data_IF_553583333659
#
_entry.id   IF_553583333659
#
_cell.length_a   1.000
_cell.length_b   1.000
_cell.length_c   1.000
_cell.angle_alpha   90.00
_cell.angle_beta   90.00
_cell.angle_gamma   90.00
#
_symmetry.space_group_name_H-M   'P 1'
#
loop_
_entity.id
_entity.type
_entity.pdbx_description
1 polymer ?
#
# COMPACT_ATOMS: atom_id res chain seq x y z
N UNK A 1 -20.94 40.12 23.40
CA UNK A 1 -19.78 38.93 23.70
C UNK A 1 -19.79 38.02 22.57
N UNK A 2 -19.31 38.76 21.46
CA UNK A 2 -19.39 37.73 20.22
C UNK A 2 -18.09 37.24 20.10
N UNK A 3 -17.32 36.05 20.77
CA UNK A 3 -16.35 35.72 20.47
C UNK A 3 -15.88 35.36 18.86
N UNK A 4 -15.21 35.92 18.18
CA UNK A 4 -14.12 35.89 17.17
C UNK A 4 -13.78 34.76 17.20
N UNK A 5 -13.67 34.09 16.03
CA UNK A 5 -13.51 32.84 15.50
C UNK A 5 -11.96 33.45 15.06
N UNK A 6 -10.54 33.20 15.45
CA UNK A 6 -9.53 33.60 15.31
C UNK A 6 -9.40 32.60 13.93
N UNK A 7 -9.44 33.10 12.63
CA UNK A 7 -8.79 32.08 11.31
C UNK A 7 -6.98 32.18 11.72
N UNK A 8 -7.12 30.98 11.16
CA UNK A 8 -5.49 30.15 12.02
C UNK A 8 -4.86 30.99 10.56
N UNK A 9 -3.24 31.03 11.24
CA UNK A 9 -2.08 32.31 10.19
C UNK A 9 -2.25 31.62 8.90
N UNK A 10 -2.82 30.07 8.20
CA UNK A 10 -2.54 29.43 7.26
C UNK A 10 -3.40 30.22 6.09
N UNK A 11 -3.62 31.40 6.35
CA UNK A 11 -4.41 32.30 5.15
C UNK A 11 -3.64 32.43 3.60
N UNK A 12 -2.08 32.33 4.05
CA UNK A 12 -1.25 32.80 3.10
C UNK A 12 -2.34 32.60 1.36
N UNK A 13 -2.61 33.73 0.79
CA UNK A 13 -2.68 33.45 -0.98
C UNK A 13 -2.66 31.78 -0.91
N UNK A 14 -3.61 31.12 -0.72
CA UNK A 14 -3.98 29.78 -1.82
C UNK A 14 -4.07 30.51 -2.85
N UNK A 15 -3.61 30.01 -4.18
CA UNK A 15 -4.00 29.64 -5.75
C UNK A 15 -5.03 29.77 -5.71
N UNK A 16 -5.89 28.64 -5.16
CA UNK A 16 -7.34 28.08 -5.19
C UNK A 16 -8.05 28.39 -3.79
N UNK A 17 -9.10 29.01 -4.00
CA UNK A 17 -9.79 28.77 -3.32
C UNK A 17 -10.29 27.45 -2.22
N UNK A 18 -9.97 27.13 -1.06
CA UNK A 18 -10.05 26.12 -0.21
C UNK A 18 -10.60 26.28 1.04
N UNK A 19 -12.24 25.80 1.25
CA UNK A 19 -13.21 26.18 2.56
C UNK A 19 -12.88 24.68 3.42
N UNK A 20 -13.30 25.23 4.61
CA UNK A 20 -13.65 24.27 5.68
C UNK A 20 -14.32 23.29 4.86
N UNK A 21 -15.58 23.61 4.23
CA UNK A 21 -16.62 22.63 3.68
C UNK A 21 -16.09 21.42 2.69
N UNK A 22 -15.51 22.11 1.44
CA UNK A 22 -14.65 21.88 0.62
C UNK A 22 -13.55 20.78 1.15
N UNK A 23 -12.88 21.34 2.51
CA UNK A 23 -11.86 20.14 3.11
C UNK A 23 -12.87 18.96 3.71
N UNK A 24 -13.88 18.91 4.32
CA UNK A 24 -14.86 18.28 4.56
C UNK A 24 -15.62 17.38 3.85
N UNK A 25 -16.05 17.98 2.89
CA UNK A 25 -16.36 16.92 1.69
C UNK A 25 -15.55 16.15 0.90
N UNK A 26 -14.19 16.50 0.80
CA UNK A 26 -12.84 15.61 0.35
C UNK A 26 -12.48 14.47 1.30
N UNK A 27 -12.81 14.97 2.92
CA UNK A 27 -12.85 14.11 4.10
C UNK A 27 -13.88 12.65 3.72
N UNK A 28 -14.77 12.98 3.70
CA UNK A 28 -16.37 12.09 3.39
C UNK A 28 -16.12 10.91 2.54
N UNK A 29 -15.87 11.89 1.44
CA UNK A 29 -15.63 11.09 0.23
C UNK A 29 -14.89 10.14 0.15
N UNK A 30 -12.99 10.20 0.40
CA UNK A 30 -12.22 9.68 0.87
C UNK A 30 -13.00 8.40 2.06
N UNK A 31 -12.94 8.97 3.13
CA UNK A 31 -13.55 8.13 4.09
C UNK A 31 -14.49 6.68 3.48
N UNK A 32 -15.61 7.11 2.59
CA UNK A 32 -16.83 6.08 2.19
C UNK A 32 -16.15 5.79 1.06
N UNK A 33 -15.36 5.69 0.00
CA UNK A 33 -15.22 4.98 -0.68
C UNK A 33 -13.68 3.89 -0.11
N UNK A 34 -12.99 4.74 0.35
CA UNK A 34 -11.38 4.22 0.80
C UNK A 34 -10.92 3.69 2.30
N UNK A 35 -12.22 4.19 3.08
CA UNK A 35 -12.27 3.94 4.29
C UNK A 35 -11.13 4.87 5.34
N UNK A 36 -10.65 5.41 4.43
CA UNK A 36 -9.08 6.72 4.92
C UNK A 36 -9.55 7.81 5.99
N UNK A 37 -9.28 7.47 6.65
CA UNK A 37 -9.53 9.04 8.26
C UNK A 37 -8.74 10.04 7.84
N UNK A 38 -9.05 11.18 7.54
CA UNK A 38 -8.20 12.35 7.23
C UNK A 38 -7.97 13.27 8.11
N UNK A 39 -6.92 13.52 9.04
CA UNK A 39 -7.20 14.78 10.05
C UNK A 39 -6.81 16.26 10.04
N UNK A 40 -7.42 17.03 10.89
CA UNK A 40 -7.25 18.53 10.03
C UNK A 40 -5.75 19.37 10.02
N UNK A 41 -4.75 18.01 10.68
CA UNK A 41 -3.77 18.72 10.26
C UNK A 41 -3.09 18.18 8.73
N UNK A 42 -3.95 17.71 7.81
CA UNK A 42 -3.56 17.04 6.55
C UNK A 42 -4.28 17.65 5.52
N UNK A 43 -4.83 18.90 6.16
CA UNK A 43 -5.71 19.80 4.97
C UNK A 43 -4.89 20.64 4.24
N UNK A 44 -3.51 21.13 4.64
CA UNK A 44 -2.59 21.59 3.81
C UNK A 44 -1.91 20.61 2.89
N UNK A 45 -1.87 19.35 2.87
CA UNK A 45 -1.48 18.56 2.34
C UNK A 45 -2.39 17.81 0.88
N UNK A 46 -3.93 18.17 1.34
CA UNK A 46 -4.95 17.50 0.59
C UNK A 46 -5.38 19.25 -0.49
N UNK A 47 -5.44 20.35 -0.08
CA UNK A 47 -4.55 21.22 -0.89
C UNK A 47 -3.77 21.26 -1.78
N UNK A 48 -2.44 21.11 -1.39
CA UNK A 48 -1.51 20.68 -2.27
C UNK A 48 -1.61 19.92 -2.97
N UNK A 49 -2.16 18.49 -3.05
CA UNK A 49 -1.97 17.61 -4.30
C UNK A 49 -3.58 17.61 -4.95
N UNK A 50 -4.40 18.34 -4.28
CA UNK A 50 -5.76 18.38 -5.03
C UNK A 50 -5.64 19.50 -5.90
N UNK A 51 -4.75 20.73 -6.04
CA UNK A 51 -4.65 21.92 -6.78
C UNK A 51 -3.63 21.45 -7.64
N UNK A 52 -2.87 20.24 -7.97
CA UNK A 52 -2.20 19.62 -9.09
C UNK A 52 -3.20 18.88 -10.08
N UNK A 53 -3.94 18.14 -9.55
CA UNK A 53 -5.55 17.71 -10.29
C UNK A 53 -6.35 18.94 -10.55
N UNK A 54 -6.38 20.24 -10.58
CA UNK A 54 -7.02 21.31 -10.97
C UNK A 54 -6.47 22.17 -12.21
N UNK A 55 -5.12 21.99 -12.30
CA UNK A 55 -4.24 22.38 -13.01
C UNK A 55 -4.20 21.07 -14.61
N UNK A 56 -4.21 20.34 -13.98
CA UNK A 56 -4.47 19.14 -15.38
C UNK A 56 -5.71 19.38 -16.34
N UNK A 57 -6.61 19.53 -15.20
CA UNK A 57 -7.96 19.71 -15.72
C UNK A 57 -8.74 20.95 -16.05
N UNK A 58 -7.49 22.24 -15.95
CA UNK A 58 -8.00 23.48 -16.55
C UNK A 58 -8.63 24.15 -15.52
N UNK A 59 -9.20 23.48 -14.28
CA UNK A 59 -9.96 24.15 -13.63
C UNK A 59 -9.29 25.09 -12.40
N UNK A 60 -10.44 26.43 -11.94
CA UNK A 60 -10.20 27.28 -10.91
C UNK A 60 -10.43 27.58 -9.85
N UNK A 61 -11.26 26.60 -9.39
CA UNK A 61 -11.95 26.33 -8.23
C UNK A 61 -12.02 25.00 -7.79
N UNK A 62 -12.01 24.56 -6.39
CA UNK A 62 -11.94 22.78 -5.61
C UNK A 62 -13.58 22.46 -5.83
N UNK A 63 -14.68 24.03 -5.46
CA UNK A 63 -15.75 23.41 -5.96
C UNK A 63 -16.26 23.17 -6.68
N UNK A 64 -15.28 22.97 -8.19
CA UNK A 64 -15.68 22.54 -9.85
C UNK A 64 -14.71 21.39 -9.75
N UNK A 65 -14.34 21.42 -9.07
CA UNK A 65 -13.57 19.68 -9.17
C UNK A 65 -14.48 18.93 -8.03
N UNK A 66 -14.77 18.84 -7.09
CA UNK A 66 -16.05 18.49 -6.52
C UNK A 66 -17.26 17.88 -7.09
N UNK A 67 -17.75 19.23 -7.86
CA UNK A 67 -18.79 18.42 -8.84
C UNK A 67 -18.45 18.03 -9.58
N UNK A 68 -17.26 18.51 -10.18
CA UNK A 68 -16.91 17.03 -11.57
C UNK A 68 -16.95 15.57 -10.86
N UNK A 69 -16.64 15.33 -9.81
CA UNK A 69 -16.51 14.04 -9.06
C UNK A 69 -18.07 13.75 -9.36
N UNK A 70 -18.78 14.11 -8.64
CA UNK A 70 -20.45 14.08 -9.01
C UNK A 70 -20.90 13.35 -10.28
N UNK A 71 -19.97 14.01 -11.23
CA UNK A 71 -20.89 13.38 -12.69
C UNK A 71 -20.36 11.99 -12.89
N UNK A 72 -21.95 11.78 -13.66
CA UNK A 72 -21.99 10.53 -13.50
C UNK A 72 -21.32 9.88 -14.77
N UNK A 73 -20.86 10.70 -15.60
CA UNK A 73 -20.04 10.43 -16.65
C UNK A 73 -18.49 10.14 -16.66
N UNK A 74 -18.09 11.44 -15.94
CA UNK A 74 -16.70 11.58 -16.15
C UNK A 74 -15.77 11.40 -14.84
N UNK A 75 -16.89 11.35 -13.67
CA UNK A 75 -17.08 11.57 -12.30
C UNK A 75 -15.78 10.29 -11.87
N UNK A 76 -16.66 9.02 -12.15
CA UNK A 76 -16.07 7.58 -11.97
C UNK A 76 -14.29 7.53 -12.32
N UNK A 77 -13.85 8.19 -13.43
CA UNK A 77 -12.56 8.12 -14.12
C UNK A 77 -11.76 9.03 -13.34
N UNK A 78 -12.30 10.58 -13.08
CA UNK A 78 -11.56 11.38 -12.22
C UNK A 78 -11.51 10.46 -10.83
N UNK A 79 -12.64 9.93 -10.47
CA UNK A 79 -12.52 9.78 -8.71
C UNK A 79 -11.39 9.26 -8.98
N UNK A 80 -10.65 8.13 -9.65
CA UNK A 80 -9.62 7.15 -9.45
C UNK A 80 -8.19 7.68 -8.85
N UNK A 81 -8.00 9.05 -9.78
CA UNK A 81 -7.31 10.28 -9.85
C UNK A 81 -7.33 11.18 -8.55
N UNK A 82 -8.82 11.30 -8.16
CA UNK A 82 -8.30 11.60 -6.62
C UNK A 82 -8.31 10.91 -5.71
N UNK A 83 -8.38 9.66 -5.30
CA UNK A 83 -7.99 8.34 -4.75
C UNK A 83 -6.27 8.52 -4.52
N UNK A 84 -5.78 8.62 -5.84
CA UNK A 84 -4.53 8.19 -6.09
C UNK A 84 -3.69 9.75 -6.07
N UNK A 85 -3.89 10.96 -5.55
CA UNK A 85 -3.64 11.96 -5.13
C UNK A 85 -3.66 12.19 -3.58
N UNK A 86 -4.55 11.49 -2.83
CA UNK A 86 -4.50 11.44 -1.43
C UNK A 86 -4.19 10.16 -0.53
N UNK A 87 -4.15 9.06 -1.40
CA UNK A 87 -2.96 8.03 -0.89
C UNK A 87 -1.18 8.36 -0.08
N UNK A 88 -1.14 7.79 0.60
CA UNK A 88 0.15 8.48 0.97
C UNK A 88 0.93 7.03 0.93
N UNK A 89 1.80 6.71 -0.09
CA UNK A 89 2.55 5.33 -0.62
C UNK A 89 4.07 5.58 -0.15
N UNK A 90 4.46 5.89 0.96
CA UNK A 90 5.82 5.81 1.59
C UNK A 90 6.71 4.35 1.85
N UNK A 91 7.36 4.11 0.87
CA UNK A 91 7.84 2.33 1.31
C UNK A 91 9.17 2.58 0.68
N UNK A 92 9.76 1.73 0.95
CA UNK A 92 11.45 1.14 0.85
C UNK A 92 11.58 -0.05 0.74
N UNK A 93 12.40 -0.71 0.25
CA UNK A 93 12.99 -1.95 0.19
C UNK A 93 13.44 -2.18 1.32
N UNK A 94 13.32 -3.87 2.18
CA UNK A 94 13.73 -3.87 3.34
C UNK A 94 13.29 -3.48 4.63
N UNK A 95 12.03 -2.57 4.34
CA UNK A 95 11.52 -2.04 5.35
C UNK A 95 11.06 -2.94 6.52
N UNK A 96 11.32 -2.53 7.76
CA UNK A 96 11.54 -3.51 8.49
C UNK A 96 11.98 -5.00 8.57
N UNK A 97 13.25 -4.91 8.88
CA UNK A 97 13.69 -6.08 7.83
C UNK A 97 13.59 -7.70 8.70
N UNK A 98 13.73 -7.44 9.66
CA UNK A 98 12.89 -8.74 11.20
C UNK A 98 12.01 -9.28 10.48
N UNK A 99 10.89 -8.78 9.63
CA UNK A 99 10.23 -9.47 9.20
C UNK A 99 10.39 -10.58 7.68
N UNK A 100 11.44 -9.97 7.41
CA UNK A 100 12.23 -10.73 5.68
C UNK A 100 13.15 -12.31 6.51
N UNK A 101 13.64 -11.95 7.50
CA UNK A 101 14.57 -12.64 8.62
C UNK A 101 13.92 -14.09 9.16
N UNK A 102 12.86 -13.62 9.73
CA UNK A 102 11.44 -14.59 10.43
C UNK A 102 10.82 -15.34 9.04
N UNK A 103 10.89 -14.47 7.99
CA UNK A 103 10.28 -15.48 6.97
C UNK A 103 11.23 -16.48 6.26
N UNK A 104 12.54 -15.85 6.00
CA UNK A 104 13.64 -16.82 5.73
C UNK A 104 13.86 -17.90 6.91
N UNK A 105 13.51 -17.89 8.00
CA UNK A 105 13.38 -18.83 8.76
C UNK A 105 12.31 -19.90 8.77
N UNK A 106 11.46 -19.38 8.58
CA UNK A 106 10.10 -20.38 8.64
C UNK A 106 9.43 -20.76 7.46
N UNK A 107 10.42 -20.80 6.07
CA UNK A 107 10.21 -20.86 5.03
C UNK A 107 10.64 -22.15 4.84
N UNK A 108 11.32 -22.78 4.93
CA UNK A 108 11.83 -24.67 4.68
C UNK A 108 10.64 -25.64 5.96
N UNK A 109 9.86 -24.93 6.55
CA UNK A 109 9.02 -25.62 7.25
C UNK A 109 7.85 -25.08 6.44
N UNK A 110 7.52 -24.08 5.66
CA UNK A 110 6.06 -23.41 4.98
C UNK A 110 6.33 -24.35 3.66
N UNK A 111 7.63 -24.53 3.16
CA UNK A 111 7.38 -25.49 1.83
C UNK A 111 8.00 -26.84 1.80
N UNK A 112 7.14 -27.87 3.00
CA UNK A 112 7.40 -29.05 3.13
C UNK A 112 5.61 -29.19 2.92
N UNK A 113 5.10 -28.53 3.48
CA UNK A 113 3.54 -28.54 3.33
C UNK A 113 2.62 -28.42 2.01
N UNK A 114 3.93 -27.48 1.06
CA UNK A 114 3.32 -26.86 -0.15
C UNK A 114 4.48 -26.80 -1.46
N UNK A 115 4.02 -27.12 -2.48
CA UNK A 115 4.89 -26.94 -3.30
C UNK A 115 5.00 -25.82 -4.32
N UNK A 116 3.75 -24.57 -3.57
CA UNK A 116 3.45 -23.29 -4.28
C UNK A 116 2.90 -22.53 -2.94
N UNK A 117 4.12 -21.60 -2.59
CA UNK A 117 3.20 -20.56 -1.66
C UNK A 117 2.49 -19.57 -2.13
N UNK A 118 1.54 -18.94 -1.80
CA UNK A 118 0.80 -18.04 -2.00
C UNK A 118 0.99 -17.22 -0.89
N UNK A 119 0.91 -15.82 -1.58
CA UNK A 119 1.85 -14.77 -0.63
C UNK A 119 0.44 -13.48 -0.87
N UNK A 120 -0.08 -12.80 -0.10
CA UNK A 120 -0.96 -11.03 -0.55
C UNK A 120 0.10 -10.43 0.38
N UNK A 121 0.37 -9.30 -0.68
CA UNK A 121 0.48 -7.88 -0.30
C UNK A 121 -0.50 -6.72 -0.51
N UNK A 122 -0.70 -6.34 0.36
CA UNK A 122 -2.07 -5.45 0.81
C UNK A 122 -1.92 -4.48 1.23
N UNK A 123 -2.09 -3.12 0.19
CA UNK A 123 -1.22 -2.43 -0.19
C UNK A 123 0.29 -2.22 -0.27
N UNK A 124 0.51 -2.18 -1.32
CA UNK A 124 1.68 -2.73 -1.86
C UNK A 124 2.60 -1.42 -2.55
N UNK A 125 2.40 0.09 -2.79
CA UNK A 125 2.45 0.71 -2.97
C UNK A 125 3.26 0.33 -4.61
N UNK A 126 4.40 1.24 -4.53
CA UNK A 126 5.10 1.33 -5.40
C UNK A 126 6.13 -0.28 -5.97
N UNK A 127 5.63 -1.31 -5.34
CA UNK A 127 6.18 -2.80 -5.62
C UNK A 127 7.43 -2.79 -4.48
N UNK A 128 8.28 -2.14 -3.90
CA UNK A 128 9.11 -1.98 -3.14
C UNK A 128 8.92 -3.68 -2.15
N UNK A 129 7.71 -3.45 -1.61
CA UNK A 129 7.41 -4.72 -0.31
C UNK A 129 7.21 -6.04 -1.19
N UNK A 130 6.12 -6.26 -2.06
CA UNK A 130 6.16 -7.55 -2.69
C UNK A 130 7.74 -7.83 -3.97
N UNK A 131 8.45 -7.23 -4.06
CA UNK A 131 9.80 -7.28 -4.62
C UNK A 131 11.04 -7.79 -3.52
N UNK A 132 11.06 -7.19 -2.41
CA UNK A 132 11.56 -7.87 -0.84
C UNK A 132 11.29 -8.83 -0.71
N UNK A 133 9.57 -9.43 -0.69
CA UNK A 133 9.43 -11.01 -0.89
C UNK A 133 10.06 -11.73 -1.66
N UNK A 134 10.03 -11.11 -2.91
CA UNK A 134 10.40 -12.43 -4.23
C UNK A 134 11.66 -12.53 -3.79
N UNK A 135 12.94 -11.62 -3.71
CA UNK A 135 14.25 -11.44 -3.54
C UNK A 135 14.61 -12.37 -1.95
N UNK A 136 14.00 -12.32 -1.20
CA UNK A 136 13.44 -12.95 0.06
C UNK A 136 13.38 -14.81 -0.10
N UNK A 137 12.42 -14.88 -0.96
CA UNK A 137 12.26 -16.16 -1.44
C UNK A 137 13.01 -17.20 -2.47
N UNK A 138 13.27 -16.19 -3.16
CA UNK A 138 13.99 -16.92 -4.37
C UNK A 138 15.24 -17.80 -4.33
N UNK A 139 16.11 -17.26 -3.39
CA UNK A 139 16.64 -18.14 -3.10
C UNK A 139 16.84 -19.57 -2.48
N UNK A 140 16.02 -20.10 -2.02
CA UNK A 140 15.58 -20.45 -1.29
C UNK A 140 14.77 -21.54 -1.80
N UNK A 141 13.83 -21.55 -2.81
CA UNK A 141 12.99 -22.19 -3.91
C UNK A 141 13.84 -23.20 -4.14
N UNK A 142 13.39 -24.07 -4.05
CA UNK A 142 14.36 -25.67 -5.01
C UNK A 142 13.58 -26.00 -6.19
N UNK A 143 14.18 -27.12 -7.01
CA UNK A 143 13.34 -27.49 -8.06
C UNK A 143 12.18 -28.07 -7.59
N UNK A 144 10.90 -27.64 -8.86
CA UNK A 144 9.75 -27.96 -8.31
C UNK A 144 8.56 -27.17 -6.90
N UNK A 145 9.57 -25.97 -6.61
CA UNK A 145 8.57 -24.99 -5.35
C UNK A 145 8.89 -23.70 -6.44
N UNK A 146 7.76 -23.06 -5.82
CA UNK A 146 7.34 -21.63 -6.65
C UNK A 146 6.74 -20.53 -5.53
N UNK A 147 6.86 -19.52 -5.78
CA UNK A 147 5.91 -18.38 -4.95
C UNK A 147 5.30 -17.76 -5.79
N UNK A 148 4.21 -17.42 -5.58
CA UNK A 148 3.01 -16.84 -6.27
C UNK A 148 2.22 -15.29 -5.06
N UNK A 149 3.37 -14.39 -5.65
CA UNK A 149 3.08 -12.90 -4.65
C UNK A 149 1.41 -12.09 -5.61
N UNK A 150 0.54 -11.97 -5.18
CA UNK A 150 -0.74 -11.36 -5.24
C UNK A 150 -0.41 -10.22 -4.72
N UNK A 151 0.53 -8.54 -5.28
CA UNK A 151 0.66 -7.36 -4.59
C UNK A 151 -0.60 -6.53 -5.17
N UNK A 152 -1.51 -6.15 -4.01
CA UNK A 152 -2.66 -5.17 -4.53
C UNK A 152 -2.59 -3.92 -3.79
N UNK A 153 -2.98 -2.74 -4.13
CA UNK A 153 -3.23 -1.69 -3.76
C UNK A 153 -4.40 -0.97 -4.40
N UNK A 154 -5.04 0.30 -3.56
CA UNK A 154 -5.85 1.08 -4.55
C UNK A 154 -5.27 2.13 -5.46
N UNK A 155 -4.47 2.44 -5.35
CA UNK A 155 -3.88 3.37 -6.12
C UNK A 155 -3.08 2.81 -7.78
N UNK A 156 -3.65 3.38 -8.45
CA UNK A 156 -3.63 2.70 -10.19
C UNK A 156 -2.33 3.20 -10.40
N UNK A 157 -1.67 4.22 -10.36
CA UNK A 157 -0.36 5.03 -10.24
C UNK A 157 0.33 4.22 -9.97
N UNK A 158 0.69 4.03 -8.61
CA UNK A 158 1.91 3.24 -8.37
C UNK A 158 2.07 2.03 -8.52
N UNK A 159 0.90 1.26 -8.82
CA UNK A 159 0.77 -0.29 -9.58
C UNK A 159 1.42 -0.36 -10.76
N UNK A 160 1.00 0.58 -11.34
CA UNK A 160 1.74 0.94 -12.92
C UNK A 160 3.41 1.18 -12.68
N UNK A 161 3.56 1.95 -11.85
CA UNK A 161 5.35 1.86 -11.59
C UNK A 161 5.56 0.95 -10.70
N UNK A 162 5.03 -0.09 -10.32
CA UNK A 162 5.56 -1.28 -9.66
C UNK A 162 5.59 -2.53 -10.73
N UNK A 163 4.75 -2.32 -11.40
CA UNK A 163 4.87 -3.57 -12.57
C UNK A 163 6.23 -3.14 -13.65
N UNK A 164 6.11 -1.90 -14.04
CA UNK A 164 7.10 -1.45 -14.55
C UNK A 164 8.40 -2.26 -13.90
N UNK A 165 8.62 -2.20 -12.27
CA UNK A 165 9.47 -2.50 -11.64
C UNK A 165 11.26 -1.46 -11.91
N UNK A 166 10.91 -0.31 -12.10
CA UNK A 166 12.13 0.37 -12.38
C UNK A 166 12.16 1.68 -11.14
N UNK A 167 13.40 1.76 -10.65
CA UNK A 167 13.92 2.48 -9.61
C UNK A 167 14.93 3.71 -9.53
N UNK A 168 14.92 4.80 -9.60
CA UNK A 168 16.17 5.14 -9.15
C UNK A 168 17.35 4.44 -8.39
N UNK A 169 18.53 4.42 -8.26
CA UNK A 169 19.65 3.63 -8.16
C UNK A 169 19.64 4.31 -6.55
N UNK A 170 19.09 5.24 -6.51
CA UNK A 170 19.31 5.90 -4.52
C UNK A 170 18.43 5.09 -3.83
N UNK A 171 17.41 4.96 -4.41
CA UNK A 171 16.50 3.99 -3.70
C UNK A 171 17.16 2.75 -3.11
N UNK A 172 18.22 1.72 -3.65
CA UNK A 172 18.41 0.79 -3.64
C UNK A 172 20.09 0.94 -2.99
N UNK A 173 20.96 1.94 -2.72
CA UNK A 173 22.14 2.51 -2.29
C UNK A 173 22.19 1.86 -1.21
N UNK A 174 21.30 1.50 -0.24
CA UNK A 174 21.42 1.26 0.99
C UNK A 174 21.57 -0.41 0.91
N UNK A 175 21.34 -1.37 -0.32
CA UNK A 175 21.24 -2.55 0.00
C UNK A 175 22.51 -3.05 -0.31
N UNK A 176 22.79 -4.21 0.01
CA UNK A 176 23.97 -4.73 0.44
C UNK A 176 24.55 -5.10 -1.09
N UNK A 177 25.49 -5.18 -1.66
CA UNK A 177 26.08 -5.70 -2.95
C UNK A 177 25.51 -6.89 -3.55
N UNK A 178 25.25 -7.94 -2.62
CA UNK A 178 24.72 -9.19 -3.02
C UNK A 178 23.60 -9.22 -3.46
N UNK A 179 22.47 -8.86 -2.63
CA UNK A 179 21.14 -8.49 -3.10
C UNK A 179 21.00 -7.22 -4.12
N UNK A 180 21.95 -6.49 -4.35
CA UNK A 180 22.00 -5.64 -5.48
C UNK A 180 22.13 -6.37 -6.92
N UNK A 181 22.91 -7.34 -6.87
CA UNK A 181 23.63 -8.31 -8.25
C UNK A 181 22.54 -9.16 -8.15
N UNK A 182 21.56 -9.85 -7.51
CA UNK A 182 20.89 -10.56 -6.81
C UNK A 182 19.23 -10.23 -7.66
N UNK A 183 19.27 -8.74 -7.14
CA UNK A 183 17.69 -8.75 -7.89
C UNK A 183 17.65 -7.29 -8.71
N UNK A 184 18.76 -6.98 -9.03
CA UNK A 184 18.63 -5.42 -10.14
C UNK A 184 19.89 -6.14 -11.33
N UNK A 185 19.00 -5.23 -12.39
CA UNK A 185 19.66 -4.92 -13.27
C UNK A 185 19.76 -3.33 -13.64
N UNK A 186 21.38 -3.43 -14.03
CA UNK A 186 21.48 -1.71 -13.92
C UNK A 186 21.70 -1.47 -15.54
N UNK A 187 20.99 0.34 -14.95
CA UNK A 187 20.81 0.94 -16.51
C UNK A 187 22.26 1.65 -16.86
N UNK A 188 21.86 1.72 -18.39
CA UNK A 188 22.94 2.37 -18.84
C UNK A 188 22.84 3.55 -20.13
N UNK A 189 23.50 4.32 -20.93
CA UNK A 189 23.74 5.54 -21.04
C UNK A 189 22.60 6.78 -20.19
N UNK A 190 21.71 6.92 -20.54
CA UNK A 190 20.86 7.71 -20.37
C UNK A 190 20.12 7.34 -19.09
N UNK A 191 20.21 6.19 -18.42
CA UNK A 191 19.18 5.31 -17.53
C UNK A 191 20.14 4.90 -16.86
N UNK A 192 21.43 5.69 -16.95
CA UNK A 192 22.77 5.36 -15.84
C UNK A 192 22.22 5.14 -14.30
N UNK A 193 21.74 6.33 -13.84
CA UNK A 193 21.00 6.58 -12.56
C UNK A 193 19.79 5.60 -12.28
N UNK A 194 19.10 4.41 -13.29
CA UNK A 194 18.30 3.36 -13.02
C UNK A 194 18.89 2.11 -13.02
N UNK A 195 17.51 1.55 -11.94
CA UNK A 195 18.14 0.15 -12.19
C UNK A 195 16.43 -0.69 -11.98
N UNK A 196 16.38 -1.58 -12.42
CA UNK A 196 15.58 -2.83 -12.66
C UNK A 196 15.18 -4.07 -11.98
N UNK A 197 14.22 -4.21 -11.59
CA UNK A 197 13.82 -5.61 -10.60
C UNK A 197 13.56 -6.80 -11.69
N UNK A 198 14.94 -7.66 -11.59
CA UNK A 198 14.96 -8.82 -12.85
C UNK A 198 13.94 -9.30 -13.20
N UNK A 199 13.59 -9.71 -14.45
CA UNK A 199 12.67 -10.44 -15.18
C UNK A 199 11.96 -11.85 -14.21
N UNK A 200 13.18 -12.50 -13.97
CA UNK A 200 12.93 -14.07 -12.86
C UNK A 200 12.32 -13.44 -11.76
N UNK A 201 12.36 -12.51 -11.45
CA UNK A 201 11.73 -11.77 -9.78
C UNK A 201 10.08 -11.18 -10.01
N UNK A 202 10.06 -10.79 -10.97
CA UNK A 202 8.77 -9.73 -11.40
C UNK A 202 7.88 -10.96 -12.36
N UNK A 203 8.26 -12.01 -12.59
CA UNK A 203 7.37 -13.07 -13.18
C UNK A 203 6.59 -13.87 -11.38
N UNK A 204 7.49 -13.72 -10.50
CA UNK A 204 6.68 -13.72 -9.19
C UNK A 204 5.63 -13.04 -8.50
N UNK A 205 5.43 -11.87 -9.65
CA UNK A 205 4.73 -10.88 -8.34
C UNK A 205 3.79 -10.66 -9.74
N UNK A 206 2.51 -10.55 -9.17
CA UNK A 206 1.04 -10.13 -9.38
C UNK A 206 0.42 -8.84 -9.15
N UNK A 207 0.62 -7.70 -10.11
CA UNK A 207 -0.08 -6.89 -9.70
C UNK A 207 -1.58 -6.19 -9.89
N UNK A 208 -2.77 -5.74 -8.69
CA UNK A 208 -4.16 -6.06 -9.06
C UNK A 208 -4.47 -4.69 -8.25
N UNK A 209 -5.09 -3.90 -9.47
CA UNK A 209 -6.41 -2.66 -8.34
C UNK A 209 -6.86 -3.62 -7.28
N UNK A 210 -6.95 -3.25 -6.26
CA UNK A 210 -8.27 -3.60 -5.21
C UNK A 210 -8.53 -2.53 -4.08
N UNK A 211 -9.29 -2.03 -3.56
CA UNK A 211 -9.52 -1.71 -2.99
C UNK A 211 -9.61 -2.36 -1.27
N UNK A 212 -9.46 -2.47 -0.33
CA UNK A 212 -9.85 -3.14 0.55
C UNK A 212 -10.75 -2.69 1.91
N UNK A 213 -11.64 -2.11 1.36
CA UNK A 213 -13.17 -1.78 2.00
C UNK A 213 -13.53 -2.60 1.27
N UNK A 214 -13.69 -3.00 -0.08
CA UNK A 214 -14.33 -3.45 -1.22
C UNK A 214 -14.41 -4.84 -1.22
N UNK A 215 -15.80 -5.71 -1.62
CA UNK A 215 -15.17 -7.09 -2.02
C UNK A 215 -13.76 -7.14 -2.84
N UNK A 216 -13.21 -8.36 -2.59
CA UNK A 216 -12.59 -9.35 -2.41
C UNK A 216 -12.39 -10.23 -3.46
N UNK A 217 -12.13 -10.63 -4.79
CA UNK A 217 -12.47 -11.52 -6.09
C UNK A 217 -11.21 -12.62 -5.59
N UNK A 218 -10.65 -12.58 -4.87
CA UNK A 218 -9.24 -13.68 -4.79
C UNK A 218 -10.29 -14.70 -3.73
N UNK A 219 -10.04 -16.21 -3.94
CA UNK A 219 -10.75 -17.25 -3.22
C UNK A 219 -9.82 -17.67 -2.12
N UNK A 220 -8.82 -17.14 -1.97
CA UNK A 220 -7.50 -17.90 -1.09
C UNK A 220 -7.29 -19.81 -1.40
N UNK A 221 -6.93 -20.47 -0.10
CA UNK A 221 -6.31 -19.60 0.86
C UNK A 221 -4.85 -19.35 0.37
N UNK A 222 -3.80 -18.02 1.50
CA UNK A 222 -3.18 -17.90 1.38
C UNK A 222 -2.29 -18.56 2.32
N UNK A 223 -1.12 -18.61 1.94
CA UNK A 223 -0.27 -19.26 3.03
C UNK A 223 0.32 -17.98 4.49
N UNK A 224 0.92 -16.60 3.51
CA UNK A 224 1.16 -15.60 3.91
C UNK A 224 0.34 -14.27 3.45
N UNK A 225 0.46 -13.42 4.26
CA UNK A 225 -0.56 -12.14 3.98
C UNK A 225 0.49 -10.88 4.70
N UNK A 226 0.80 -10.33 4.06
CA UNK A 226 1.41 -8.80 4.13
C UNK A 226 0.26 -7.20 4.00
N UNK A 227 0.17 -7.11 5.54
CA UNK A 227 -0.70 -6.14 4.88
C UNK A 227 -0.15 -4.16 6.03
N UNK A 228 0.83 -4.28 5.72
CA UNK A 228 1.75 -3.23 6.84
C UNK A 228 1.75 -1.76 6.59
N UNK A 229 1.71 -1.03 7.39
CA UNK A 229 1.06 0.61 6.94
C UNK A 229 0.33 1.02 6.35
N UNK A 230 -0.84 0.21 6.16
CA UNK A 230 -1.87 0.50 5.64
C UNK A 230 -3.15 0.65 6.82
N UNK A 231 -3.28 0.10 7.97
CA UNK A 231 -4.29 -0.15 8.72
C UNK A 231 -4.37 1.06 9.49
N UNK A 232 -3.06 1.35 9.39
CA UNK A 232 -2.77 2.98 10.59
C UNK A 232 -3.85 4.29 9.30
N UNK A 233 -4.22 4.08 8.62
CA UNK A 233 -5.20 5.24 7.59
C UNK A 233 -6.55 4.58 8.07
N UNK A 234 -7.04 3.63 9.09
CA UNK A 234 -8.53 2.96 9.01
C UNK A 234 -8.77 3.49 10.58
N UNK A 235 -10.14 3.41 10.96
CA UNK A 235 -10.77 3.75 12.44
C UNK A 235 -10.66 1.84 13.04
N UNK A 236 -10.65 1.97 13.99
CA UNK A 236 -10.79 0.60 14.84
C UNK A 236 -11.63 -0.36 14.42
N UNK A 237 -13.03 -0.30 14.15
CA UNK A 237 -13.72 -0.91 13.66
C UNK A 237 -13.31 -1.49 12.27
N UNK A 238 -13.10 -0.37 11.30
CA UNK A 238 -12.16 -1.02 10.16
C UNK A 238 -11.20 -1.91 9.90
N UNK A 239 -10.03 -1.70 10.78
CA UNK A 239 -8.74 -2.44 11.62
C UNK A 239 -9.49 -3.82 11.95
N UNK A 240 -10.65 -4.15 12.25
CA UNK A 240 -11.16 -5.79 13.30
C UNK A 240 -12.01 -5.62 12.04
N UNK A 241 -12.48 -5.03 11.25
CA UNK A 241 -13.14 -6.08 10.03
C UNK A 241 -12.46 -6.53 9.05
N UNK A 242 -11.31 -5.86 8.43
CA UNK A 242 -10.49 -6.38 7.66
C UNK A 242 -9.43 -7.43 8.21
N UNK A 243 -8.80 -7.65 9.62
CA UNK A 243 -8.06 -8.42 10.20
C UNK A 243 -8.74 -9.74 10.05
N UNK A 244 -10.12 -9.73 10.07
CA UNK A 244 -11.12 -11.04 10.11
C UNK A 244 -11.33 -11.56 9.08
N UNK A 245 -11.39 -10.93 7.64
CA UNK A 245 -11.94 -10.90 6.51
C UNK A 245 -10.46 -11.92 6.15
N UNK A 246 -9.01 -11.24 6.76
CA UNK A 246 -7.78 -12.06 6.49
C UNK A 246 -7.49 -13.39 6.54
N UNK A 247 -7.92 -13.26 7.77
CA UNK A 247 -8.00 -14.85 8.32
C UNK A 247 -8.98 -15.76 7.78
N UNK A 248 -9.81 -15.03 7.23
CA UNK A 248 -10.63 -15.91 6.34
C UNK A 248 -10.23 -16.39 5.30
N UNK A 249 -9.10 -15.68 4.87
CA UNK A 249 -8.16 -16.00 3.79
C UNK A 249 -6.88 -16.60 3.81
N UNK A 250 -6.58 -16.74 5.30
CA UNK A 250 -5.69 -17.58 5.70
C UNK A 250 -5.70 -18.53 5.66
N UNK A 251 -4.53 -19.78 5.28
CA UNK A 251 -4.72 -21.54 5.81
C UNK A 251 -4.84 -21.41 7.46
N UNK A 252 -4.64 -22.22 8.13
CA UNK A 252 -4.43 -22.74 9.71
C UNK A 252 -3.36 -22.82 9.57
N UNK A 253 -2.80 -21.93 10.50
CA UNK A 253 -1.76 -21.79 10.45
C UNK A 253 -0.60 -20.50 9.63
N UNK A 254 -1.16 -19.87 9.07
CA UNK A 254 -0.97 -19.22 8.50
C UNK A 254 -0.46 -18.07 8.87
N UNK A 255 0.36 -17.14 8.30
CA UNK A 255 1.00 -15.67 8.94
C UNK A 255 0.69 -14.29 8.21
N UNK A 256 0.37 -13.72 9.45
CA UNK A 256 -0.25 -12.25 9.11
C UNK A 256 1.18 -11.33 9.54
N UNK A 257 1.67 -9.91 8.68
CA UNK A 257 2.91 -9.29 8.76
C UNK A 257 1.93 -7.89 9.23
N UNK A 258 2.28 -7.22 9.91
CA UNK A 258 1.86 -5.78 9.79
C UNK A 258 2.78 -5.02 10.67
N UNK A 259 2.89 -3.61 10.20
CA UNK A 259 3.83 -2.58 10.18
C UNK A 259 3.89 -2.43 11.74
N UNK A 260 5.14 -1.44 11.83
CA UNK A 260 5.63 -1.59 13.36
C UNK A 260 4.86 -0.43 14.52
N UNK A 261 3.82 0.43 13.57
CA UNK A 261 2.66 0.89 14.47
C UNK A 261 1.73 0.52 14.55
N UNK A 262 0.94 -0.71 14.24
CA UNK A 262 -0.07 -1.50 14.02
C UNK A 262 0.21 -2.85 15.26
N UNK A 263 -1.20 -2.89 15.31
CA UNK A 263 -1.13 -4.01 16.38
C UNK A 263 -2.55 -4.83 16.72
N UNK A 264 -2.51 -6.13 16.65
CA UNK A 264 -3.97 -7.29 16.57
C UNK A 264 -4.75 -6.75 17.92
N UNK A 265 -3.89 -6.53 19.14
CA UNK A 265 -4.32 -6.28 20.51
C UNK A 265 -5.96 -5.83 20.31
N UNK A 266 -6.77 -6.56 21.55
CA UNK A 266 -7.87 -6.02 21.28
C UNK A 266 -8.84 -5.67 19.71
N UNK A 267 -8.27 -6.10 18.99
CA UNK A 267 -8.70 -5.85 17.26
C UNK A 267 -9.11 -7.67 17.31
N UNK A 268 -8.70 -8.42 17.70
CA UNK A 268 -9.47 -10.47 17.32
C UNK A 268 -8.35 -10.86 17.72
N UNK A 269 -8.89 -12.46 18.52
CA UNK A 269 -8.36 -13.28 18.96
C UNK A 269 -8.16 -14.45 18.52
N UNK A 270 -8.50 -14.54 17.13
CA UNK A 270 -8.13 -15.52 16.27
C UNK A 270 -6.82 -15.63 15.68
N UNK A 271 -5.66 -14.24 16.04
CA UNK A 271 -4.06 -14.90 16.21
C UNK A 271 -3.42 -14.52 17.43
N UNK A 272 -2.41 -15.01 17.44
CA UNK A 272 -1.17 -15.14 18.17
C UNK A 272 0.01 -14.77 17.71
N UNK A 273 0.44 -13.61 18.51
CA UNK A 273 1.60 -13.17 18.45
C UNK A 273 2.99 -14.40 18.35
N UNK A 274 4.16 -14.59 17.31
CA UNK A 274 4.88 -15.39 16.85
C UNK A 274 6.39 -14.47 16.68
N UNK A 275 6.31 -13.39 16.53
CA UNK A 275 7.49 -12.41 16.69
C UNK A 275 7.39 -10.55 16.56
N UNK A 276 7.96 -10.18 16.29
CA UNK A 276 7.53 -8.47 16.23
C UNK A 276 6.81 -8.05 14.77
N UNK A 277 5.63 -7.66 15.59
CA UNK A 277 4.31 -7.43 14.53
C UNK A 277 4.58 -8.77 13.60
N UNK A 278 4.26 -9.87 14.02
CA UNK A 278 3.90 -11.15 12.94
C UNK A 278 3.20 -12.16 13.72
N UNK A 279 2.26 -12.26 13.20
CA UNK A 279 1.11 -13.12 13.73
C UNK A 279 0.95 -14.62 12.99
N UNK A 280 0.38 -15.70 13.75
CA UNK A 280 0.14 -16.73 13.23
C UNK A 280 -1.66 -16.81 13.76
N UNK A 281 -2.50 -17.14 12.38
CA UNK A 281 -3.63 -17.84 12.75
C UNK A 281 -3.94 -18.86 13.60
N UNK A 282 -4.81 -18.96 14.34
CA UNK A 282 -4.97 -19.97 15.17
C UNK A 282 -5.56 -20.89 14.47
N UNK A 283 -5.78 -22.18 14.94
CA UNK A 283 -6.74 -23.36 14.26
C UNK A 283 -8.05 -22.99 13.87
#
# INVERSE_FOLDING_TARGET
MAEIIKASASDKQREFGFTAEDFESVRQRLNDHAGIVLSDIKRDMVYNRLTRRLRVLGLSRIEQYLQLLDNPDRGPEEFVNFINALTTNLTSFFREPHHFEYLRQQLPSLLKRTNTLKIWSAGCSIGEEPYTIAITLSPLLHKGQSAQILATDIDTSVLAAADKGIYDQERVQKLDQTILKQAFLRGKGQRSNMVRIKPELRSMVQFTPLNLMGPWPMKGPFDIIFCRNVMIYFNKETQKKLVNRMADLLIPQGHLFIGHSETLHNTTDRFQAVGQTIYRLKH
#
